data_IF_075283837405
#
_entry.id   IF_075283837405
#
_cell.length_a   1.000
_cell.length_b   1.000
_cell.length_c   1.000
_cell.angle_alpha   90.00
_cell.angle_beta   90.00
_cell.angle_gamma   90.00
#
_symmetry.space_group_name_H-M   'P 1'
#
loop_
_entity.id
_entity.type
_entity.pdbx_description
1 polymer ?
#
# COMPACT_ATOMS: atom_id res chain seq x y z
N UNK A 1 63.73 -25.70 32.25
CA UNK A 1 63.33 -24.66 33.62
C UNK A 1 64.03 -23.27 33.10
N UNK A 2 62.85 -22.08 33.05
CA UNK A 2 61.58 -21.49 32.96
C UNK A 2 61.77 -20.24 32.65
N UNK A 3 60.76 -20.01 31.69
CA UNK A 3 59.65 -18.52 30.72
C UNK A 3 60.43 -17.60 30.31
N UNK A 4 59.67 -17.40 29.03
CA UNK A 4 59.41 -16.56 29.02
C UNK A 4 57.98 -15.43 29.29
N UNK A 5 58.46 -13.92 29.80
CA UNK A 5 57.53 -13.52 29.57
C UNK A 5 56.80 -12.27 28.36
N UNK A 6 55.69 -12.23 28.43
CA UNK A 6 55.07 -11.85 27.13
C UNK A 6 54.54 -10.82 27.11
N UNK A 7 54.18 -9.75 26.60
CA UNK A 7 53.73 -8.59 26.67
C UNK A 7 52.35 -8.58 26.25
N UNK A 8 51.26 -8.49 26.94
CA UNK A 8 49.82 -7.79 26.96
C UNK A 8 49.04 -6.48 27.80
N UNK A 9 48.80 -5.61 26.88
CA UNK A 9 48.23 -4.57 26.95
C UNK A 9 46.57 -5.11 26.84
N UNK A 10 45.76 -4.78 27.66
CA UNK A 10 44.16 -4.89 27.12
C UNK A 10 43.87 -3.98 26.93
N UNK A 11 43.35 -3.61 25.71
CA UNK A 11 42.58 -2.23 25.16
C UNK A 11 41.15 -2.71 25.39
N UNK A 12 40.39 -2.34 26.50
CA UNK A 12 39.01 -1.53 25.42
C UNK A 12 38.50 -2.48 24.76
N UNK A 13 37.17 -3.18 24.85
CA UNK A 13 35.84 -3.03 24.08
C UNK A 13 34.81 -3.39 25.22
N UNK A 14 34.10 -2.30 25.19
CA UNK A 14 32.91 -2.17 25.65
C UNK A 14 31.69 -2.36 24.62
N UNK A 15 30.95 -4.15 24.51
CA UNK A 15 29.70 -4.19 23.92
C UNK A 15 28.39 -3.57 24.61
N UNK A 16 28.16 -2.37 24.66
CA UNK A 16 26.75 -2.17 24.89
C UNK A 16 26.35 -2.03 23.33
N UNK A 17 24.92 -2.70 23.08
CA UNK A 17 23.98 -2.31 21.77
C UNK A 17 24.49 -3.59 20.68
N UNK A 18 23.09 -3.96 20.45
CA UNK A 18 21.46 -3.31 20.48
C UNK A 18 20.75 -4.84 20.54
N UNK A 19 19.82 -4.90 21.28
CA UNK A 19 18.53 -5.40 20.63
C UNK A 19 18.32 -4.71 19.35
N UNK A 20 18.44 -5.72 18.40
CA UNK A 20 17.97 -5.28 17.15
C UNK A 20 16.28 -5.63 18.03
N UNK A 21 15.82 -4.80 17.86
CA UNK A 21 14.05 -4.62 18.17
C UNK A 21 13.12 -4.84 16.58
N UNK A 22 13.30 -6.33 15.88
CA UNK A 22 12.43 -6.19 15.04
C UNK A 22 11.11 -5.66 14.77
N UNK A 23 11.00 -4.51 15.21
CA UNK A 23 9.43 -4.12 14.57
C UNK A 23 8.81 -4.83 13.84
N UNK A 24 8.59 -6.11 14.03
CA UNK A 24 7.65 -6.87 13.07
C UNK A 24 6.68 -5.32 12.14
N UNK A 25 7.49 -5.55 10.65
CA UNK A 25 6.64 -4.41 10.07
C UNK A 25 5.63 -4.89 9.43
N UNK A 26 4.40 -4.36 9.98
CA UNK A 26 3.22 -4.97 8.99
C UNK A 26 3.37 -4.31 7.73
N UNK A 27 3.03 -5.11 6.87
CA UNK A 27 3.44 -5.02 5.04
C UNK A 27 2.80 -3.52 5.02
N UNK A 28 3.50 -3.02 4.21
CA UNK A 28 3.84 -1.45 3.66
C UNK A 28 2.55 -1.52 2.98
N UNK A 29 1.26 -0.73 3.35
CA UNK A 29 0.27 -0.65 2.50
C UNK A 29 0.47 0.81 2.44
N UNK A 30 -0.85 0.87 1.30
CA UNK A 30 -0.88 2.56 0.72
C UNK A 30 -1.09 3.53 2.09
N UNK A 31 -0.64 4.75 2.23
CA UNK A 31 -0.74 6.10 3.05
C UNK A 31 -1.53 6.67 2.69
N UNK A 32 -1.64 6.78 1.14
CA UNK A 32 -2.89 8.07 1.03
C UNK A 32 -3.72 7.43 -0.19
N UNK A 33 -5.18 7.80 -0.63
CA UNK A 33 -5.65 7.91 -1.95
C UNK A 33 -5.43 9.24 -2.47
N UNK A 34 -6.00 9.19 -3.46
CA UNK A 34 -6.38 10.74 -4.52
C UNK A 34 -7.49 10.08 -5.73
N UNK A 35 -8.81 10.64 -5.39
CA UNK A 35 -9.58 10.17 -6.33
C UNK A 35 -9.95 10.88 -7.66
N UNK A 36 -9.88 11.47 -8.25
CA UNK A 36 -10.45 12.35 -9.22
C UNK A 36 -11.43 11.95 -10.32
N UNK A 37 -12.52 12.60 -10.40
CA UNK A 37 -13.67 12.88 -11.57
C UNK A 37 -13.96 13.54 -12.88
N UNK A 38 -13.00 13.61 -13.87
CA UNK A 38 -13.05 14.49 -14.74
C UNK A 38 -11.91 15.70 -14.73
N UNK A 39 -11.16 15.30 -14.34
CA UNK A 39 -9.78 15.96 -13.90
C UNK A 39 -10.14 16.49 -12.34
N UNK A 40 -11.27 16.49 -11.50
CA UNK A 40 -11.89 17.14 -10.23
C UNK A 40 -11.21 16.03 -8.99
N UNK A 41 -10.34 16.55 -8.32
CA UNK A 41 -9.99 15.51 -6.79
C UNK A 41 -11.61 15.51 -6.11
N UNK A 42 -12.26 14.56 -5.95
CA UNK A 42 -13.45 14.14 -5.03
C UNK A 42 -13.57 13.58 -4.14
N UNK A 43 -11.59 13.04 -3.56
CA UNK A 43 -11.08 12.51 -2.62
C UNK A 43 -10.07 12.43 -2.51
N UNK A 44 -9.44 12.75 -0.79
CA UNK A 44 -7.96 12.94 -0.95
C UNK A 44 -7.31 12.61 0.46
N UNK A 45 -7.84 11.16 0.68
CA UNK A 45 -7.69 10.69 2.38
C UNK A 45 -6.14 9.78 2.56
N UNK A 46 -6.27 10.00 3.73
CA UNK A 46 -4.51 9.40 4.42
C UNK A 46 -5.16 8.06 5.11
N UNK A 47 -4.49 7.25 5.19
CA UNK A 47 -4.87 6.22 5.96
C UNK A 47 -3.14 5.29 6.32
N UNK A 48 -3.51 4.62 7.62
CA UNK A 48 -2.20 4.00 8.37
C UNK A 48 -2.61 2.59 7.96
N UNK A 49 -3.84 2.04 7.14
CA UNK A 49 -4.10 0.42 7.03
C UNK A 49 -4.14 0.18 5.83
N UNK A 50 -4.42 1.15 4.61
CA UNK A 50 -4.56 1.31 3.74
C UNK A 50 -6.02 1.04 3.15
N UNK A 51 -6.66 1.06 4.63
CA UNK A 51 -8.11 1.19 3.73
C UNK A 51 -8.88 2.74 3.89
N UNK A 52 -9.29 3.09 2.85
CA UNK A 52 -9.98 4.26 2.61
C UNK A 52 -11.65 4.52 2.69
N UNK A 53 -11.78 5.72 3.37
CA UNK A 53 -12.98 5.82 3.32
C UNK A 53 -14.10 5.85 1.86
N UNK A 54 -15.15 5.25 2.03
CA UNK A 54 -16.25 5.19 0.61
C UNK A 54 -16.01 6.69 0.18
N UNK A 55 -16.15 7.25 -0.99
CA UNK A 55 -16.60 7.99 -1.89
C UNK A 55 -17.81 7.85 -2.59
N UNK A 56 -18.53 9.00 -2.82
CA UNK A 56 -19.71 8.82 -3.18
C UNK A 56 -19.83 9.55 -5.16
N UNK A 57 -20.30 8.23 -5.51
CA UNK A 57 -20.23 8.40 -7.31
C UNK A 57 -21.24 8.01 -7.69
N UNK A 58 -21.98 8.82 -8.81
CA UNK A 58 -22.79 8.39 -9.96
C UNK A 58 -22.77 7.15 -10.51
N UNK A 59 -23.68 6.27 -11.16
CA UNK A 59 -22.95 5.11 -11.74
C UNK A 59 -22.83 5.37 -13.08
N UNK A 60 -21.85 4.58 -13.41
CA UNK A 60 -21.11 4.01 -14.83
C UNK A 60 -20.07 5.17 -14.80
N UNK A 61 -20.21 6.49 -13.42
CA UNK A 61 -18.59 7.26 -13.40
C UNK A 61 -17.51 6.37 -13.53
N UNK A 62 -16.15 6.61 -14.50
CA UNK A 62 -14.87 6.47 -14.49
C UNK A 62 -13.96 7.77 -13.31
N UNK A 63 -13.51 6.84 -12.55
CA UNK A 63 -12.91 7.88 -11.96
C UNK A 63 -11.12 7.30 -11.72
N UNK A 64 -10.40 8.50 -11.82
CA UNK A 64 -8.85 8.00 -11.72
C UNK A 64 -8.47 8.22 -10.60
N UNK A 65 -7.64 6.87 -9.76
CA UNK A 65 -7.17 6.73 -8.43
C UNK A 65 -5.80 6.62 -8.44
N UNK A 66 -5.47 7.30 -8.03
CA UNK A 66 -3.79 7.60 -7.44
C UNK A 66 -3.97 6.78 -5.93
N UNK A 67 -2.72 5.82 -5.44
CA UNK A 67 -2.31 5.02 -4.36
C UNK A 67 -1.01 5.78 -4.18
N UNK A 68 -0.94 6.38 -2.51
CA UNK A 68 0.75 6.75 -2.42
C UNK A 68 1.05 5.83 -1.63
N UNK A 69 2.08 4.89 -1.95
CA UNK A 69 3.04 3.99 -0.97
C UNK A 69 4.41 4.68 -0.38
N UNK A 70 5.13 4.18 0.01
CA UNK A 70 6.14 4.74 0.57
C UNK A 70 7.13 4.21 -0.52
N UNK A 71 8.05 5.45 -1.05
CA UNK A 71 9.04 5.46 -2.43
C UNK A 71 10.00 3.65 -1.83
N UNK A 72 9.87 3.68 -0.75
CA UNK A 72 10.95 1.87 -0.76
C UNK A 72 10.23 0.82 -1.62
N UNK A 73 9.12 0.64 -1.84
CA UNK A 73 8.25 -0.10 -2.50
C UNK A 73 8.33 0.59 -3.92
N UNK A 74 9.26 1.15 -4.72
CA UNK A 74 9.19 1.59 -5.98
C UNK A 74 9.81 0.24 -6.78
N UNK A 75 8.98 0.14 -8.22
CA UNK A 75 9.45 -1.29 -9.02
C UNK A 75 8.54 -2.47 -8.21
N UNK A 76 8.00 -2.64 -7.09
CA UNK A 76 6.79 -3.69 -6.83
C UNK A 76 5.85 -4.00 -7.81
N UNK A 77 5.79 -5.07 -7.95
CA UNK A 77 4.58 -5.85 -8.89
C UNK A 77 3.92 -5.54 -8.15
N UNK A 78 2.25 -5.16 -8.49
CA UNK A 78 1.09 -5.47 -7.64
C UNK A 78 0.14 -5.83 -8.55
N UNK A 79 -1.10 -6.81 -7.93
CA UNK A 79 -2.02 -6.68 -8.61
C UNK A 79 -3.92 -5.90 -8.30
N UNK A 80 -4.66 -5.60 -9.19
CA UNK A 80 -5.87 -4.76 -8.90
C UNK A 80 -6.53 -5.30 -9.44
N UNK A 81 -7.69 -5.74 -8.16
CA UNK A 81 -8.74 -6.41 -8.58
C UNK A 81 -10.21 -5.51 -7.94
N UNK A 82 -11.08 -5.78 -9.15
CA UNK A 82 -12.85 -4.97 -8.40
C UNK A 82 -13.47 -6.19 -7.70
N UNK A 83 -13.61 -6.27 -6.76
CA UNK A 83 -14.86 -7.07 -6.11
C UNK A 83 -15.99 -7.29 -6.15
N UNK A 84 -16.89 -6.06 -6.87
CA UNK A 84 -18.34 -5.87 -6.37
C UNK A 84 -18.99 -5.09 -7.91
N UNK A 85 -18.05 -5.55 -9.11
CA UNK A 85 -18.43 -5.17 -10.42
C UNK A 85 -17.53 -4.28 -10.89
N UNK A 86 -17.71 -3.17 -11.90
CA UNK A 86 -17.29 -2.76 -12.42
C UNK A 86 -16.25 -2.53 -13.19
N UNK A 87 -15.28 -2.00 -13.86
CA UNK A 87 -14.35 -2.43 -14.88
C UNK A 87 -13.32 -1.46 -14.74
N UNK A 88 -12.14 -2.10 -14.86
CA UNK A 88 -10.78 -1.55 -14.11
C UNK A 88 -9.90 -1.06 -15.85
N UNK A 89 -8.83 -0.52 -16.08
CA UNK A 89 -8.34 -0.11 -16.77
C UNK A 89 -6.71 -0.94 -17.16
N UNK A 90 -6.82 -1.30 -15.67
CA UNK A 90 -5.82 -1.96 -15.80
C UNK A 90 -5.42 -2.99 -14.51
N UNK A 91 -5.43 -4.41 -14.37
CA UNK A 91 -5.26 -5.24 -13.60
C UNK A 91 -4.32 -5.64 -12.99
N UNK A 92 -3.35 -4.73 -13.15
CA UNK A 92 -2.33 -5.09 -12.71
C UNK A 92 -0.94 -3.86 -12.85
N UNK A 93 -0.25 -3.38 -11.69
CA UNK A 93 0.86 -2.26 -12.36
C UNK A 93 2.28 -2.76 -11.48
N UNK A 94 2.52 -1.78 -11.26
CA UNK A 94 3.69 -1.39 -10.62
C UNK A 94 3.70 0.07 -9.83
N UNK A 95 4.20 -0.05 -8.60
CA UNK A 95 5.35 0.84 -8.17
C UNK A 95 5.84 1.59 -8.83
N UNK A 96 5.49 3.32 -8.58
CA UNK A 96 6.06 3.57 -9.71
C UNK A 96 7.54 4.70 -8.54
N UNK A 97 8.37 5.38 -9.08
CA UNK A 97 9.50 5.61 -8.38
C UNK A 97 9.47 6.57 -7.73
N UNK A 98 8.50 7.34 -7.20
CA UNK A 98 8.11 8.19 -6.18
C UNK A 98 6.81 7.61 -5.18
N UNK A 99 6.79 6.08 -5.17
CA UNK A 99 5.77 5.29 -4.61
C UNK A 99 4.63 5.47 -4.63
N UNK A 100 3.94 6.35 -5.97
CA UNK A 100 2.37 6.11 -6.66
C UNK A 100 2.15 4.93 -7.68
N UNK A 101 0.87 4.66 -7.84
CA UNK A 101 0.52 3.55 -8.21
C UNK A 101 -1.36 3.98 -8.78
N UNK A 102 -1.15 4.48 -10.01
CA UNK A 102 -2.33 4.86 -10.58
C UNK A 102 -2.97 4.06 -11.44
N UNK A 103 -4.26 4.13 -11.91
CA UNK A 103 -5.19 3.17 -12.40
C UNK A 103 -6.68 4.09 -12.50
N UNK A 104 -7.77 3.75 -13.45
CA UNK A 104 -8.91 3.90 -13.72
C UNK A 104 -9.87 3.20 -13.24
N UNK A 105 -11.09 3.57 -12.70
CA UNK A 105 -12.51 2.52 -12.35
C UNK A 105 -13.22 2.92 -12.97
N UNK A 106 -14.12 2.39 -13.54
CA UNK A 106 -15.46 2.65 -13.92
C UNK A 106 -16.56 1.57 -12.76
N UNK A 107 -16.84 2.62 -12.11
CA UNK A 107 -18.44 1.95 -11.53
C UNK A 107 -19.30 1.47 -12.20
N UNK A 108 -19.88 0.20 -11.48
CA UNK A 108 -21.18 0.37 -12.07
C UNK A 108 -22.53 0.90 -11.83
N UNK A 109 -23.47 0.35 -12.19
CA UNK A 109 -24.63 1.39 -11.98
C UNK A 109 -25.50 0.47 -11.03
N UNK A 110 -24.69 -0.60 -10.09
CA UNK A 110 -25.78 -1.47 -9.13
C UNK A 110 -25.35 -0.26 -7.94
N UNK A 111 -26.51 -0.46 -7.17
CA UNK A 111 -26.61 0.53 -5.93
C UNK A 111 -25.79 -0.38 -4.96
N UNK A 112 -24.82 0.31 -4.03
CA UNK A 112 -24.30 0.16 -2.48
C UNK A 112 -22.61 0.05 -2.92
N UNK A 113 -22.08 -0.56 -1.92
CA UNK A 113 -20.52 -0.10 -2.11
C UNK A 113 -19.14 -1.47 -3.08
N UNK A 114 -18.53 -0.24 -3.90
CA UNK A 114 -17.65 -1.18 -5.20
C UNK A 114 -16.54 -1.19 -4.41
N UNK A 115 -15.53 -2.18 -4.29
CA UNK A 115 -14.20 -2.20 -4.14
C UNK A 115 -14.16 -2.56 -4.88
N UNK A 116 -12.26 -1.88 -5.00
CA UNK A 116 -11.50 -2.28 -5.72
C UNK A 116 -10.33 -2.58 -4.79
N UNK A 117 -9.03 -3.23 -4.62
CA UNK A 117 -8.28 -3.89 -3.68
C UNK A 117 -6.88 -4.22 -4.73
N UNK A 118 -6.02 -3.53 -4.34
CA UNK A 118 -4.11 -3.44 -4.43
C UNK A 118 -3.97 -4.71 -3.91
N UNK A 119 -3.52 -5.59 -4.42
CA UNK A 119 -2.87 -6.78 -3.84
C UNK A 119 -1.14 -6.82 -4.09
N UNK A 120 -0.42 -7.21 -3.19
CA UNK A 120 1.01 -7.98 -3.31
C UNK A 120 0.89 -9.37 -3.61
N UNK A 121 1.30 -9.83 -4.83
CA UNK A 121 1.10 -11.10 -5.27
C UNK A 121 2.36 -11.65 -4.65
N UNK A 122 3.62 -11.19 -3.82
CA UNK A 122 4.40 -11.73 -3.22
C UNK A 122 4.39 -11.59 -1.93
N UNK A 123 3.48 -11.33 -1.34
CA UNK A 123 3.62 -11.37 0.48
C UNK A 123 3.77 -12.39 0.63
N UNK A 124 4.36 -12.77 1.63
CA UNK A 124 4.60 -14.37 2.16
C UNK A 124 3.39 -14.40 3.34
N UNK A 125 3.78 -15.41 3.98
CA UNK A 125 2.42 -16.25 4.64
C UNK A 125 2.23 -14.93 5.55
N UNK A 126 2.88 -14.05 6.35
CA UNK A 126 3.36 -13.71 7.47
C UNK A 126 3.01 -11.95 7.24
N UNK A 127 2.79 -11.65 5.38
CA UNK A 127 2.20 -10.47 4.97
C UNK A 127 0.55 -10.20 4.53
N UNK A 128 0.09 -8.68 5.25
CA UNK A 128 -0.74 -8.79 4.40
C UNK A 128 -0.55 -8.58 2.97
N UNK A 129 -1.33 -9.02 2.17
CA UNK A 129 -1.42 -9.47 1.03
C UNK A 129 -2.49 -7.89 0.06
N UNK A 130 -3.55 -7.82 0.82
CA UNK A 130 -4.02 -6.62 0.46
C UNK A 130 -3.57 -5.47 0.82
N UNK A 131 -3.07 -4.52 0.16
CA UNK A 131 -1.93 -3.47 0.92
C UNK A 131 -2.85 -2.12 0.47
N UNK A 132 -3.60 -2.18 -0.42
CA UNK A 132 -4.82 -0.55 -0.46
C UNK A 132 -6.16 -1.42 -0.95
N UNK A 133 -7.36 -0.75 -0.38
CA UNK A 133 -9.07 -0.98 -0.32
C UNK A 133 -9.13 0.42 -0.53
N UNK A 134 -9.75 1.07 -1.87
CA UNK A 134 -10.82 1.66 -2.00
C UNK A 134 -11.86 1.46 -2.47
N UNK A 135 -13.34 2.36 -1.67
CA UNK A 135 -14.57 2.27 -1.85
C UNK A 135 -15.26 3.48 -2.54
N UNK A 136 -16.14 2.91 -3.81
CA UNK A 136 -17.27 3.69 -4.54
C UNK A 136 -18.26 3.03 -3.80
N UNK A 137 -19.41 4.18 -2.96
CA UNK A 137 -20.78 4.44 -3.05
C UNK A 137 -21.14 4.76 -4.32
N UNK A 138 -22.61 3.99 -4.94
CA UNK A 138 -23.45 4.58 -5.31
C UNK A 138 -25.07 4.24 -4.83
N UNK A 139 -25.42 6.10 -4.63
CA UNK A 139 -26.95 5.90 -4.63
C UNK A 139 -27.36 4.76 -4.87
N UNK A 140 -28.82 4.22 -4.33
CA UNK A 140 -29.90 3.49 -4.55
C UNK A 140 -30.95 4.71 -5.12
N UNK A 141 -30.99 4.86 -6.65
CA UNK A 141 -32.16 5.54 -7.14
C UNK A 141 -33.34 5.12 -6.58
N UNK A 142 -34.25 6.21 -6.63
CA UNK A 142 -35.50 5.64 -5.90
C UNK A 142 -36.66 5.79 -7.05
#
# INVERSE_FOLDING_TARGET
MTRTFFKLLPAILFWLGSCAAVLGQDAPVAQSDQIAQGGQIIQDDDSSTGIFTPVSVDGFTTSDVALQFFPSLAGKPVAIQALDGGTLSATSGAIDANGNLAFSFQVSDQPGIHRVIVIDPNADDDSLHIIGLVQFEVAATN
#
